data_IF_392541862139
#
_entry.id   IF_392541862139
#
_cell.length_a   1.000
_cell.length_b   1.000
_cell.length_c   1.000
_cell.angle_alpha   90.00
_cell.angle_beta   90.00
_cell.angle_gamma   90.00
#
_symmetry.space_group_name_H-M   'P 1'
#
loop_
_entity.id
_entity.type
_entity.pdbx_description
1 polymer ?
#
# COMPACT_ATOMS: atom_id res chain seq x y z
N UNK A 1 -9.97 -40.58 17.48
CA UNK A 1 -8.61 -40.55 17.32
C UNK A 1 -8.30 -39.04 17.02
N UNK A 2 -7.41 -38.59 17.91
CA UNK A 2 -7.03 -37.16 18.23
C UNK A 2 -6.51 -36.23 16.99
N UNK A 3 -7.10 -35.51 15.61
CA UNK A 3 -6.08 -35.20 14.91
C UNK A 3 -5.57 -34.00 15.88
N UNK A 4 -4.23 -34.22 16.10
CA UNK A 4 -3.16 -32.67 16.13
C UNK A 4 -3.10 -32.39 14.98
N UNK A 5 -3.61 -31.37 14.61
CA UNK A 5 -3.60 -30.22 13.27
C UNK A 5 -2.40 -29.13 14.30
N UNK A 6 -1.47 -30.44 14.22
CA UNK A 6 0.18 -29.71 14.53
C UNK A 6 0.34 -29.27 13.24
N UNK A 7 0.62 -27.88 12.93
CA UNK A 7 0.91 -27.11 12.01
C UNK A 7 2.31 -27.59 11.54
N UNK A 8 2.30 -28.54 10.65
CA UNK A 8 3.65 -29.44 10.42
C UNK A 8 4.00 -29.13 8.73
N UNK A 9 5.52 -28.82 8.64
CA UNK A 9 5.87 -29.27 7.22
C UNK A 9 4.89 -29.98 6.15
N UNK A 10 3.97 -30.85 6.82
CA UNK A 10 3.03 -32.68 6.06
C UNK A 10 2.12 -31.83 5.93
N UNK A 11 1.48 -30.84 6.22
CA UNK A 11 0.32 -29.97 5.69
C UNK A 11 0.47 -28.56 4.94
N UNK A 12 -0.72 -27.90 4.25
CA UNK A 12 -0.28 -26.69 3.55
C UNK A 12 -0.16 -25.63 4.73
N UNK A 13 1.18 -24.58 4.85
CA UNK A 13 0.89 -23.29 5.48
C UNK A 13 1.05 -22.66 4.34
N UNK A 14 0.33 -21.48 4.69
CA UNK A 14 0.08 -20.05 3.99
C UNK A 14 1.17 -19.61 4.47
N UNK A 15 2.15 -18.74 2.82
CA UNK A 15 3.55 -18.23 2.99
C UNK A 15 3.26 -17.21 3.91
N UNK A 16 2.01 -16.57 4.06
CA UNK A 16 2.16 -15.12 5.41
C UNK A 16 2.41 -15.99 6.80
N UNK A 17 2.47 -16.65 7.24
CA UNK A 17 3.33 -17.21 8.37
C UNK A 17 4.55 -16.97 8.32
N UNK A 18 5.43 -17.82 7.82
CA UNK A 18 6.90 -17.79 7.75
C UNK A 18 7.82 -17.06 6.47
N UNK A 19 6.52 -16.32 5.62
CA UNK A 19 7.99 -15.91 4.19
C UNK A 19 7.42 -14.60 4.01
N UNK A 20 6.12 -14.17 4.01
CA UNK A 20 5.79 -12.50 3.61
C UNK A 20 5.27 -12.07 4.52
N UNK A 21 5.10 -10.79 4.90
CA UNK A 21 4.76 -9.72 5.69
C UNK A 21 6.04 -9.82 6.85
N UNK A 22 5.80 -8.92 7.59
CA UNK A 22 6.90 -8.63 9.04
C UNK A 22 6.24 -9.33 10.35
N UNK A 23 7.08 -9.64 11.23
CA UNK A 23 6.65 -10.67 12.53
C UNK A 23 5.38 -9.60 13.42
N UNK A 24 5.62 -8.50 13.19
CA UNK A 24 4.86 -7.05 14.07
C UNK A 24 3.22 -7.31 13.10
N UNK A 25 3.23 -7.78 11.91
CA UNK A 25 2.04 -7.27 11.02
C UNK A 25 1.53 -8.48 11.10
N UNK A 26 1.96 -9.76 11.45
CA UNK A 26 1.86 -11.54 11.55
C UNK A 26 1.05 -11.62 13.07
N UNK A 27 1.82 -10.82 14.29
CA UNK A 27 1.53 -10.90 15.55
C UNK A 27 -0.10 -10.08 15.48
N UNK A 28 -0.50 -9.10 14.80
CA UNK A 28 -1.56 -8.05 14.60
C UNK A 28 -2.71 -9.01 14.26
N UNK A 29 -2.29 -10.15 13.16
CA UNK A 29 -2.93 -10.87 12.61
C UNK A 29 -3.35 -12.38 13.55
N UNK A 30 -2.42 -12.60 14.24
CA UNK A 30 -2.18 -13.51 15.37
C UNK A 30 -3.42 -13.88 15.97
N UNK A 31 -3.95 -15.72 16.07
CA UNK A 31 -4.49 -16.22 17.06
C UNK A 31 -4.62 -15.72 18.24
N UNK A 32 -3.40 -15.98 18.91
CA UNK A 32 -3.07 -14.89 20.48
C UNK A 32 -3.71 -13.56 20.81
N UNK A 33 -3.06 -12.98 19.86
CA UNK A 33 -3.42 -11.26 20.00
C UNK A 33 -4.91 -10.91 19.60
N UNK A 34 -5.63 -12.35 19.03
CA UNK A 34 -7.05 -11.84 18.71
C UNK A 34 -7.74 -12.55 20.55
N UNK A 35 -7.56 -13.12 20.93
CA UNK A 35 -8.41 -13.54 22.25
C UNK A 35 -7.56 -12.59 23.04
N UNK A 36 -6.41 -12.01 23.49
CA UNK A 36 -6.04 -10.79 24.46
C UNK A 36 -7.33 -9.44 23.91
N UNK A 37 -7.45 -8.80 22.60
CA UNK A 37 -8.42 -8.03 21.90
C UNK A 37 -9.59 -8.72 22.63
N UNK A 38 -10.09 -9.81 22.42
CA UNK A 38 -11.51 -10.18 22.77
C UNK A 38 -11.93 -9.93 24.24
N UNK A 39 -10.69 -10.34 24.60
CA UNK A 39 -10.67 -10.56 26.42
C UNK A 39 -10.80 -8.57 27.14
N UNK A 40 -9.84 -8.18 26.64
CA UNK A 40 -9.56 -6.31 27.02
C UNK A 40 -11.15 -5.85 26.03
N UNK A 41 -11.90 -6.32 25.28
CA UNK A 41 -13.61 -5.92 24.88
C UNK A 41 -13.99 -6.08 26.05
N UNK A 42 -14.18 -7.24 26.70
CA UNK A 42 -14.85 -8.41 27.88
C UNK A 42 -14.56 -6.94 29.09
N UNK A 43 -13.44 -6.97 29.70
CA UNK A 43 -13.23 -6.18 30.64
C UNK A 43 -13.28 -4.54 30.45
N UNK A 44 -13.30 -4.04 29.05
CA UNK A 44 -13.82 -3.06 29.15
C UNK A 44 -15.33 -2.69 29.25
N UNK A 45 -15.70 -3.81 29.05
CA UNK A 45 -17.47 -3.75 29.07
C UNK A 45 -17.77 -4.01 30.69
N UNK A 46 -16.96 -5.01 31.10
CA UNK A 46 -17.31 -5.14 32.44
C UNK A 46 -17.01 -3.90 33.46
N UNK A 47 -16.20 -3.29 33.15
CA UNK A 47 -15.91 -1.64 34.11
C UNK A 47 -16.76 -0.89 33.84
N UNK A 48 -17.79 -1.13 32.14
CA UNK A 48 -18.47 -0.22 32.39
C UNK A 48 -19.90 -0.52 32.91
N UNK A 49 -20.35 -1.77 32.92
CA UNK A 49 -21.15 -2.74 33.80
C UNK A 49 -21.03 -2.39 35.34
N UNK A 50 -19.56 -1.62 35.67
CA UNK A 50 -19.55 -2.13 37.05
C UNK A 50 -19.80 -0.14 37.56
N UNK A 51 -19.47 0.74 36.75
CA UNK A 51 -20.08 1.92 36.68
C UNK A 51 -21.56 2.01 36.53
N UNK A 52 -22.02 1.28 36.16
CA UNK A 52 -23.87 1.01 36.25
C UNK A 52 -23.91 0.38 37.44
N UNK A 53 -23.20 -0.39 38.40
CA UNK A 53 -23.42 -0.96 39.41
C UNK A 53 -23.92 -2.13 39.19
N UNK A 54 -23.92 -3.03 37.83
CA UNK A 54 -24.27 -4.47 37.45
C UNK A 54 -23.35 -5.62 38.15
N UNK A 55 -22.13 -5.16 38.22
CA UNK A 55 -20.42 -5.77 38.07
C UNK A 55 -20.04 -4.83 39.52
N UNK A 56 -19.60 -6.17 40.62
CA UNK A 56 -19.34 -5.63 41.65
C UNK A 56 -17.73 -5.45 41.22
N UNK A 57 -17.09 -5.09 42.25
CA UNK A 57 -15.86 -4.75 42.55
C UNK A 57 -14.70 -5.50 42.50
N UNK A 58 -15.31 -6.67 43.58
CA UNK A 58 -14.51 -7.99 43.10
C UNK A 58 -14.69 -9.16 41.77
N UNK A 59 -15.92 -9.16 41.44
CA UNK A 59 -16.49 -9.48 40.12
C UNK A 59 -15.20 -9.11 39.30
N UNK A 60 -15.15 -7.29 38.95
CA UNK A 60 -14.19 -6.68 38.26
C UNK A 60 -12.90 -7.34 38.11
N UNK A 61 -12.26 -7.00 39.68
CA UNK A 61 -11.48 -7.85 39.80
C UNK A 61 -10.83 -9.13 39.48
N UNK A 62 -11.86 -9.78 39.43
CA UNK A 62 -11.62 -11.16 38.97
C UNK A 62 -11.56 -11.65 37.68
N UNK A 63 -11.75 -11.04 36.87
CA UNK A 63 -11.75 -10.60 35.47
C UNK A 63 -10.66 -10.00 35.27
N UNK A 64 -10.04 -8.91 35.51
CA UNK A 64 -8.93 -8.41 35.16
C UNK A 64 -7.93 -9.04 35.43
N UNK A 65 -7.68 -10.23 36.95
CA UNK A 65 -6.89 -10.98 36.99
C UNK A 65 -6.49 -11.75 36.33
N UNK A 66 -7.33 -12.20 35.90
CA UNK A 66 -7.24 -13.63 34.74
C UNK A 66 -7.04 -12.68 33.11
N UNK A 67 -7.41 -11.47 32.47
CA UNK A 67 -7.61 -11.57 31.64
C UNK A 67 -6.59 -11.78 30.56
N UNK A 68 -4.73 -11.73 31.10
CA UNK A 68 -3.80 -12.01 30.25
C UNK A 68 -3.71 -14.10 30.38
N UNK A 69 -4.39 -14.42 30.97
CA UNK A 69 -4.68 -16.15 31.30
C UNK A 69 -4.99 -16.46 30.61
N UNK A 70 -4.72 -16.76 29.19
CA UNK A 70 -5.62 -17.36 27.86
C UNK A 70 -5.38 -18.77 27.69
N UNK A 71 -5.96 -20.05 27.39
CA UNK A 71 -5.43 -21.05 27.13
C UNK A 71 -6.59 -21.67 26.11
N UNK A 72 -5.42 -21.15 24.81
CA UNK A 72 -6.09 -21.41 23.17
C UNK A 72 -6.31 -22.83 23.13
N UNK A 73 -5.80 -23.86 23.46
CA UNK A 73 -6.14 -25.37 23.17
C UNK A 73 -7.33 -25.69 23.96
N UNK A 74 -7.26 -25.47 25.25
CA UNK A 74 -8.99 -25.12 25.54
C UNK A 74 -10.20 -24.63 24.78
N UNK A 75 -9.66 -23.39 24.53
CA UNK A 75 -10.76 -22.83 23.43
C UNK A 75 -10.98 -23.50 22.19
N UNK A 76 -10.65 -24.08 21.85
CA UNK A 76 -10.01 -24.97 20.22
C UNK A 76 -10.95 -26.41 21.34
N UNK A 77 -10.72 -27.06 22.18
CA UNK A 77 -11.51 -27.99 22.61
C UNK A 77 -13.14 -27.76 22.81
N UNK A 78 -13.48 -26.61 23.38
CA UNK A 78 -14.98 -26.39 23.82
C UNK A 78 -15.49 -25.77 22.54
N UNK A 79 -14.96 -25.33 21.20
CA UNK A 79 -15.17 -25.00 19.88
C UNK A 79 -15.68 -26.56 19.23
N UNK A 80 -14.79 -27.19 19.68
CA UNK A 80 -14.98 -28.35 18.79
C UNK A 80 -16.11 -28.86 19.20
N UNK A 81 -16.77 -28.66 20.42
CA UNK A 81 -17.93 -29.16 21.08
C UNK A 81 -19.33 -28.54 20.74
N UNK A 82 -19.28 -27.16 21.02
CA UNK A 82 -20.19 -26.16 20.95
C UNK A 82 -20.28 -25.48 19.18
N UNK A 83 -19.55 -25.50 18.58
CA UNK A 83 -19.21 -25.33 16.97
C UNK A 83 -19.41 -23.60 17.04
N UNK A 84 -18.83 -22.80 18.34
CA UNK A 84 -18.76 -21.34 17.99
C UNK A 84 -17.74 -21.02 18.68
N UNK A 85 -16.93 -20.25 18.45
CA UNK A 85 -15.77 -19.44 18.54
C UNK A 85 -15.52 -18.46 20.01
N UNK A 86 -16.53 -17.32 19.70
CA UNK A 86 -16.79 -16.57 20.64
C UNK A 86 -17.37 -17.62 22.31
N UNK A 87 -18.79 -18.66 21.68
CA UNK A 87 -19.00 -18.97 23.06
C UNK A 87 -17.96 -20.21 23.81
N UNK A 88 -17.12 -20.26 23.17
CA UNK A 88 -15.57 -21.28 23.55
C UNK A 88 -14.75 -20.40 24.56
N UNK A 89 -14.48 -18.93 24.07
CA UNK A 89 -13.49 -18.29 24.39
C UNK A 89 -14.14 -17.53 25.60
N UNK A 90 -15.46 -17.39 25.70
CA UNK A 90 -16.29 -16.92 26.84
C UNK A 90 -16.25 -18.36 27.96
N UNK A 91 -16.73 -19.55 27.49
CA UNK A 91 -16.01 -20.40 28.93
C UNK A 91 -15.07 -20.54 29.28
N UNK A 92 -13.89 -20.96 28.60
CA UNK A 92 -12.52 -20.62 28.82
C UNK A 92 -12.23 -19.84 29.57
N UNK A 93 -12.86 -18.43 29.45
CA UNK A 93 -12.29 -17.61 30.71
C UNK A 93 -13.36 -17.50 31.65
N UNK A 94 -14.68 -17.84 31.90
CA UNK A 94 -15.28 -18.18 33.04
C UNK A 94 -14.93 -19.66 33.66
N UNK A 95 -14.48 -20.68 33.41
CA UNK A 95 -13.36 -21.39 34.17
C UNK A 95 -12.31 -21.23 34.73
N UNK A 96 -11.59 -19.86 34.76
CA UNK A 96 -10.62 -19.18 35.19
C UNK A 96 -11.31 -17.86 36.23
N UNK A 97 -11.70 -17.07 35.21
CA UNK A 97 -12.43 -15.82 36.38
C UNK A 97 -13.56 -16.77 37.11
N UNK A 98 -13.92 -17.05 37.88
CA UNK A 98 -14.99 -18.08 38.69
C UNK A 98 -15.89 -16.89 39.75
N UNK A 99 -15.52 -15.93 39.81
CA UNK A 99 -15.96 -15.11 40.36
C UNK A 99 -17.19 -14.18 39.37
N UNK A 100 -16.26 -13.66 38.57
CA UNK A 100 -16.68 -12.48 37.75
C UNK A 100 -16.76 -13.07 36.16
N UNK A 101 -16.69 -14.48 35.93
CA UNK A 101 -16.96 -14.96 34.79
C UNK A 101 -18.45 -15.36 34.33
N UNK A 102 -19.47 -15.59 35.59
CA UNK A 102 -20.71 -15.98 35.16
C UNK A 102 -21.36 -14.27 34.95
N UNK A 103 -21.08 -13.34 34.37
CA UNK A 103 -21.45 -11.84 34.19
C UNK A 103 -20.67 -11.26 32.77
N UNK A 104 -19.48 -12.79 32.46
CA UNK A 104 -19.18 -11.98 31.12
C UNK A 104 -19.82 -11.69 30.02
N UNK A 105 -19.91 -11.04 29.06
CA UNK A 105 -20.42 -11.09 27.69
C UNK A 105 -22.23 -10.44 27.90
N UNK A 106 -22.58 -10.34 29.23
CA UNK A 106 -23.74 -9.81 29.61
C UNK A 106 -24.42 -8.82 28.71
N UNK A 107 -25.21 -9.18 28.34
CA UNK A 107 -26.12 -8.46 27.18
C UNK A 107 -25.36 -7.82 25.94
N UNK A 108 -24.01 -8.38 25.58
CA UNK A 108 -23.93 -8.12 24.34
C UNK A 108 -24.25 -9.69 23.43
N UNK A 109 -23.61 -9.22 22.31
CA UNK A 109 -24.04 -10.82 21.60
C UNK A 109 -22.13 -10.52 20.85
N UNK A 110 -22.06 -11.65 20.01
CA UNK A 110 -20.60 -12.05 19.39
C UNK A 110 -19.87 -11.38 18.74
N UNK A 111 -20.66 -10.55 17.80
CA UNK A 111 -20.48 -9.43 17.07
C UNK A 111 -19.78 -7.80 17.87
N UNK A 112 -20.67 -7.59 18.89
CA UNK A 112 -19.99 -6.57 19.51
C UNK A 112 -18.92 -7.02 20.01
N UNK A 113 -18.51 -8.02 20.08
CA UNK A 113 -16.73 -8.42 20.43
C UNK A 113 -15.82 -8.63 19.19
N UNK A 114 -16.30 -9.62 18.46
CA UNK A 114 -15.59 -9.81 17.09
C UNK A 114 -15.08 -8.77 16.29
N UNK A 115 -16.27 -7.91 15.67
CA UNK A 115 -16.46 -6.92 14.94
C UNK A 115 -15.17 -5.52 15.72
N UNK A 116 -15.54 -5.02 16.73
CA UNK A 116 -14.59 -4.21 17.57
C UNK A 116 -13.39 -4.45 17.51
N UNK A 117 -12.78 -6.23 17.73
CA UNK A 117 -11.42 -6.58 17.30
C UNK A 117 -10.91 -6.46 16.33
N UNK A 118 -11.92 -6.64 15.28
CA UNK A 118 -11.18 -6.37 13.53
C UNK A 118 -11.13 -5.34 13.72
N UNK A 119 -11.78 -4.43 14.07
CA UNK A 119 -11.35 -2.94 13.69
C UNK A 119 -10.20 -2.48 14.98
N UNK A 120 -10.01 -2.95 15.60
CA UNK A 120 -8.83 -2.43 16.39
C UNK A 120 -7.17 -3.39 15.61
N UNK A 121 -7.33 -4.21 15.61
CA UNK A 121 -6.46 -4.98 14.46
C UNK A 121 -6.36 -4.28 13.18
N UNK A 122 -7.30 -3.77 12.48
CA UNK A 122 -7.12 -3.39 11.17
C UNK A 122 -6.62 -1.53 11.71
N UNK A 123 -7.26 -0.96 12.38
CA UNK A 123 -6.33 0.31 13.14
C UNK A 123 -4.79 -0.18 13.10
N UNK A 124 -4.32 -1.22 14.07
CA UNK A 124 -3.20 -1.36 14.61
C UNK A 124 -1.87 -1.28 13.53
N UNK A 125 -2.77 -2.29 12.24
CA UNK A 125 -2.09 -2.54 11.20
C UNK A 125 -2.17 -1.17 10.22
N UNK A 126 -3.11 -0.50 9.86
CA UNK A 126 -2.88 0.79 9.27
C UNK A 126 -1.88 1.49 9.71
N UNK A 127 -1.66 1.90 11.01
CA UNK A 127 -0.60 2.28 11.98
C UNK A 127 0.87 2.04 10.95
N UNK A 128 1.02 0.79 11.22
CA UNK A 128 2.09 -0.19 10.53
C UNK A 128 2.37 -0.11 8.95
N UNK A 129 1.12 -0.04 8.30
CA UNK A 129 1.57 0.18 6.74
C UNK A 129 2.00 1.60 6.66
N UNK A 130 1.49 2.88 7.43
CA UNK A 130 1.50 4.18 7.33
C UNK A 130 2.81 4.31 7.68
N UNK A 131 3.65 4.28 8.62
CA UNK A 131 4.83 3.95 9.00
C UNK A 131 5.70 3.95 7.92
N UNK A 132 5.41 2.41 7.72
CA UNK A 132 6.39 2.29 6.19
C UNK A 132 6.33 3.38 5.03
N UNK A 133 4.94 3.47 4.67
CA UNK A 133 4.53 4.31 3.49
C UNK A 133 5.37 5.58 3.28
N UNK A 134 4.95 6.54 5.08
CA UNK A 134 5.90 7.20 5.27
C UNK A 134 7.56 7.59 5.11
N UNK A 135 7.68 6.17 5.24
CA UNK A 135 9.92 5.95 5.07
C UNK A 135 9.72 5.91 3.52
N UNK A 136 8.92 5.60 2.63
CA UNK A 136 8.76 5.10 1.16
C UNK A 136 8.94 6.30 0.85
N UNK A 137 8.07 7.13 1.05
CA UNK A 137 7.61 8.37 0.49
C UNK A 137 8.78 9.55 0.63
N UNK A 138 10.07 9.76 2.04
CA UNK A 138 10.44 10.18 2.58
C UNK A 138 12.20 10.08 1.50
N UNK A 139 12.44 8.57 1.15
CA UNK A 139 13.17 7.84 0.62
C UNK A 139 13.14 8.12 -1.15
N UNK A 140 11.32 8.38 -1.51
CA UNK A 140 11.23 8.49 -2.84
C UNK A 140 11.52 10.66 -3.34
N UNK A 141 11.51 10.99 -1.85
CA UNK A 141 12.01 12.33 -2.14
C UNK A 141 13.24 13.07 -2.25
N UNK A 142 14.25 11.95 -1.22
CA UNK A 142 15.50 11.64 -1.67
C UNK A 142 16.32 11.65 -2.79
N UNK A 143 15.35 10.48 -3.68
CA UNK A 143 15.75 10.34 -4.72
C UNK A 143 15.38 11.82 -5.64
N UNK A 144 14.59 12.11 -5.66
CA UNK A 144 13.67 13.29 -6.39
C UNK A 144 14.91 14.34 -6.82
N UNK A 145 15.02 14.63 -5.40
CA UNK A 145 16.38 15.62 -4.68
C UNK A 145 17.61 15.41 -5.49
N UNK A 146 17.84 14.30 -5.06
CA UNK A 146 19.00 14.15 -5.91
C UNK A 146 19.67 13.83 -7.54
N UNK A 147 18.22 13.37 -8.22
CA UNK A 147 18.39 13.08 -9.74
C UNK A 147 17.48 14.74 -10.09
N UNK A 148 16.85 15.28 -10.00
CA UNK A 148 15.82 16.37 -10.47
C UNK A 148 16.10 17.34 -11.58
N UNK A 149 17.74 16.97 -11.45
CA UNK A 149 18.37 17.64 -13.07
C UNK A 149 19.06 16.85 -13.41
N UNK A 150 19.19 15.90 -13.38
CA UNK A 150 19.57 14.23 -14.18
C UNK A 150 18.96 13.93 -15.65
N UNK A 151 19.03 14.24 -17.09
CA UNK A 151 18.01 14.21 -17.94
C UNK A 151 18.07 12.48 -18.00
N UNK A 152 17.32 12.14 -18.95
CA UNK A 152 17.01 10.99 -18.84
C UNK A 152 15.65 10.62 -20.53
N UNK A 153 15.79 10.36 -21.28
CA UNK A 153 15.19 10.03 -22.74
C UNK A 153 13.75 9.84 -21.82
N UNK A 154 12.67 10.46 -22.46
CA UNK A 154 11.10 9.75 -21.74
C UNK A 154 10.90 8.68 -22.97
N UNK A 155 9.73 7.98 -22.17
CA UNK A 155 9.00 7.04 -22.99
C UNK A 155 7.84 6.75 -22.93
N UNK A 156 7.04 6.92 -24.19
CA UNK A 156 5.82 6.60 -24.92
C UNK A 156 5.32 5.63 -25.15
N UNK A 157 4.28 4.73 -25.24
CA UNK A 157 4.06 3.28 -25.81
C UNK A 157 5.52 2.43 -25.44
N UNK A 158 6.37 2.39 -24.80
CA UNK A 158 8.03 2.00 -24.68
C UNK A 158 8.74 2.67 -25.68
N UNK A 159 8.27 3.23 -26.66
CA UNK A 159 9.02 4.48 -28.00
C UNK A 159 10.01 5.31 -27.05
N UNK A 160 11.20 6.05 -27.22
CA UNK A 160 11.93 6.99 -26.82
C UNK A 160 11.14 8.07 -27.72
N UNK A 161 11.05 9.23 -26.86
CA UNK A 161 9.98 10.44 -26.96
C UNK A 161 10.77 11.65 -26.15
N UNK A 162 10.02 12.60 -25.79
CA UNK A 162 10.97 13.81 -25.46
C UNK A 162 11.66 13.75 -24.09
N UNK A 163 12.88 14.15 -23.75
CA UNK A 163 13.93 14.17 -22.47
C UNK A 163 12.44 14.87 -21.27
N UNK A 164 13.18 14.11 -20.09
CA UNK A 164 12.03 14.02 -19.04
C UNK A 164 13.76 14.32 -18.06
N UNK A 165 13.82 14.08 -16.49
CA UNK A 165 14.71 14.00 -16.28
C UNK A 165 14.21 12.73 -15.10
N UNK A 166 15.73 12.09 -13.68
CA UNK A 166 15.20 10.71 -13.52
C UNK A 166 14.37 11.07 -12.58
N UNK A 167 14.91 12.12 -11.46
CA UNK A 167 14.07 12.92 -10.33
C UNK A 167 12.69 13.11 -11.22
N UNK A 168 12.01 13.42 -12.29
CA UNK A 168 10.77 13.66 -12.77
C UNK A 168 10.28 12.19 -12.63
N UNK A 169 11.23 11.08 -13.31
CA UNK A 169 10.19 9.92 -13.06
C UNK A 169 10.12 9.45 -11.66
N UNK A 170 11.02 9.77 -10.95
CA UNK A 170 10.74 9.71 -9.17
C UNK A 170 9.62 9.98 -8.65
N UNK A 171 9.66 11.78 -9.16
CA UNK A 171 8.30 12.23 -8.59
C UNK A 171 7.41 11.73 -8.95
N UNK A 172 6.84 11.18 -10.21
CA UNK A 172 5.60 10.90 -10.28
C UNK A 172 4.98 9.16 -9.72
N UNK A 173 6.44 8.59 -9.46
CA UNK A 173 5.87 7.77 -8.14
C UNK A 173 5.57 7.91 -6.87
N UNK A 174 6.70 9.45 -6.06
CA UNK A 174 6.10 10.12 -5.30
C UNK A 174 4.97 10.35 -5.43
N UNK A 175 4.20 10.94 -6.11
CA UNK A 175 2.87 11.79 -6.37
C UNK A 175 1.76 10.95 -6.19
N UNK A 176 1.76 9.65 -6.82
CA UNK A 176 0.91 8.46 -6.39
C UNK A 176 1.11 7.75 -4.78
N UNK A 177 2.21 7.50 -4.43
CA UNK A 177 2.12 7.24 -2.95
C UNK A 177 2.00 8.14 -2.03
N UNK A 178 2.21 9.30 -2.02
CA UNK A 178 2.09 10.75 -1.41
C UNK A 178 0.32 10.75 -1.48
N UNK A 179 -0.36 11.11 -2.31
CA UNK A 179 -1.93 10.78 -2.67
C UNK A 179 -2.63 9.69 -1.97
N UNK A 180 -2.17 8.25 -1.74
CA UNK A 180 -2.89 7.28 -1.31
C UNK A 180 -1.46 7.48 0.40
N UNK A 181 -0.89 8.20 1.12
CA UNK A 181 -0.96 8.70 2.19
C UNK A 181 -2.57 9.39 2.98
N UNK A 182 -2.49 10.37 2.00
CA UNK A 182 -3.70 11.24 1.99
C UNK A 182 -5.14 10.09 2.40
N UNK A 183 -5.41 9.06 1.12
CA UNK A 183 -6.74 8.21 1.14
C UNK A 183 -6.33 7.43 2.10
N UNK A 184 -5.37 7.12 3.08
CA UNK A 184 -5.05 6.09 4.13
C UNK A 184 -5.65 6.93 5.32
N UNK A 185 -5.53 8.38 5.75
CA UNK A 185 -5.98 8.78 6.88
C UNK A 185 -7.08 9.39 6.34
N UNK A 186 -7.80 9.08 5.38
CA UNK A 186 -9.01 9.70 4.35
C UNK A 186 -9.73 8.28 4.92
N UNK A 187 -9.51 7.21 4.96
CA UNK A 187 -9.97 6.20 5.69
C UNK A 187 -10.25 5.60 7.09
N UNK A 188 -8.80 5.71 7.84
CA UNK A 188 -8.73 6.12 8.96
C UNK A 188 -9.63 6.85 9.41
N UNK A 189 -10.08 8.16 9.10
CA UNK A 189 -10.88 9.05 10.23
C UNK A 189 -12.67 8.43 9.66
N UNK A 190 -12.84 7.13 8.78
CA UNK A 190 -14.07 7.02 8.25
C UNK A 190 -14.38 5.73 8.65
N UNK A 191 -13.26 4.83 8.92
CA UNK A 191 -13.63 3.29 9.60
C UNK A 191 -13.91 3.32 10.92
N UNK A 192 -14.81 3.00 11.57
CA UNK A 192 -14.89 2.95 13.15
C UNK A 192 -15.33 1.81 13.57
N UNK A 193 -14.97 1.40 14.93
CA UNK A 193 -15.57 0.07 15.16
C UNK A 193 -16.88 -0.02 15.80
N UNK A 194 -18.27 -1.44 15.76
CA UNK A 194 -19.21 -1.61 15.76
C UNK A 194 -20.35 -0.50 16.91
N UNK A 195 -19.07 -0.56 18.32
CA UNK A 195 -19.52 -0.19 19.24
C UNK A 195 -20.84 -1.54 19.91
N UNK A 196 -21.56 -1.25 20.87
CA UNK A 196 -22.10 -1.94 21.52
C UNK A 196 -23.69 -2.22 21.36
N UNK A 197 -23.82 -2.74 19.94
CA UNK A 197 -25.57 -2.32 19.07
C UNK A 197 -26.08 -3.74 19.44
N UNK A 198 -25.41 -4.83 19.77
CA UNK A 198 -26.41 -6.46 20.48
C UNK A 198 -26.59 -7.04 18.99
N UNK A 199 -27.77 -7.75 19.21
CA UNK A 199 -28.12 -8.23 17.81
C UNK A 199 -28.55 -8.25 16.53
N UNK A 200 -29.40 -6.91 16.70
CA UNK A 200 -29.58 -6.57 15.72
C UNK A 200 -29.45 -4.86 15.54
N UNK A 201 -28.62 -4.14 15.92
CA UNK A 201 -28.22 -3.19 16.36
C UNK A 201 -29.27 -2.18 17.00
N UNK A 202 -29.81 -2.51 17.56
CA UNK A 202 -31.02 -1.65 18.23
C UNK A 202 -30.50 -1.23 20.12
N UNK A 203 -29.73 -2.26 20.20
CA UNK A 203 -29.27 -2.32 21.76
C UNK A 203 -30.03 -2.25 22.65
N UNK A 204 -31.15 -3.12 22.14
CA UNK A 204 -32.74 -3.91 23.21
C UNK A 204 -32.02 -4.12 24.36
N UNK A 205 -30.77 -5.17 24.63
CA UNK A 205 -30.29 -6.19 25.28
C UNK A 205 -29.51 -4.65 26.48
N UNK A 206 -28.90 -4.16 25.91
CA UNK A 206 -27.90 -3.23 26.79
C UNK A 206 -29.17 -1.93 27.43
N UNK A 207 -30.01 -1.20 26.98
CA UNK A 207 -31.49 -0.68 27.51
C UNK A 207 -32.11 -1.49 28.43
N UNK A 208 -32.63 -2.48 28.25
CA UNK A 208 -33.14 -3.30 29.01
C UNK A 208 -32.23 -3.22 30.43
N UNK A 209 -30.92 -3.94 30.44
CA UNK A 209 -30.02 -3.96 31.17
C UNK A 209 -29.76 -2.83 32.19
N UNK A 210 -29.60 -1.32 31.27
CA UNK A 210 -29.50 -0.56 32.09
C UNK A 210 -30.48 0.43 32.59
N UNK A 211 -32.28 -0.09 32.53
CA UNK A 211 -33.03 0.52 32.83
C UNK A 211 -32.60 0.46 35.02
N UNK A 212 -32.76 2.33 35.01
CA UNK A 212 -33.16 2.29 36.49
C UNK A 212 -31.10 2.11 37.03
N UNK A 213 -30.36 2.31 35.90
CA UNK A 213 -28.88 2.63 36.04
C UNK A 213 -28.45 4.04 36.38
N UNK A 214 -27.03 4.04 36.61
CA UNK A 214 -26.43 5.50 37.21
C UNK A 214 -26.05 6.47 35.68
N UNK A 215 -25.75 5.13 34.33
CA UNK A 215 -25.16 5.89 33.36
C UNK A 215 -26.55 5.35 32.64
N UNK A 216 -26.65 5.81 31.06
CA UNK A 216 -27.44 5.70 30.18
C UNK A 216 -26.78 4.71 29.20
N UNK A 217 -27.33 4.23 27.97
CA UNK A 217 -26.49 3.02 27.10
C UNK A 217 -25.53 3.94 26.13
N UNK A 218 -25.98 4.97 26.09
CA UNK A 218 -24.99 6.04 25.28
C UNK A 218 -23.38 5.97 26.12
N UNK A 219 -23.60 6.48 27.16
CA UNK A 219 -22.58 6.51 27.89
C UNK A 219 -21.92 5.79 28.36
N UNK A 220 -22.55 3.97 28.46
CA UNK A 220 -21.65 3.07 28.69
C UNK A 220 -21.20 2.89 27.20
N UNK A 221 -21.51 2.75 26.44
CA UNK A 221 -20.51 2.75 25.25
C UNK A 221 -19.62 3.51 24.74
N UNK A 222 -19.84 4.86 25.18
CA UNK A 222 -18.43 5.63 24.96
C UNK A 222 -17.37 5.12 25.51
N UNK A 223 -17.51 5.33 27.00
CA UNK A 223 -16.89 4.08 27.82
C UNK A 223 -16.15 3.13 27.14
N UNK A 224 -16.88 2.22 26.85
CA UNK A 224 -15.88 0.89 26.67
C UNK A 224 -15.53 1.36 25.00
N UNK A 225 -15.67 2.32 24.09
CA UNK A 225 -15.28 2.81 22.65
C UNK A 225 -14.18 3.33 23.02
N UNK A 226 -13.84 4.12 23.78
CA UNK A 226 -12.87 5.42 24.64
C UNK A 226 -11.50 4.16 24.99
N UNK A 227 -11.84 3.14 25.96
CA UNK A 227 -10.89 2.05 26.30
C UNK A 227 -10.35 1.36 25.29
N UNK A 228 -10.84 0.72 24.18
CA UNK A 228 -10.51 0.52 22.66
C UNK A 228 -9.70 1.53 21.43
N UNK A 229 -10.00 3.04 22.22
CA UNK A 229 -9.59 4.06 21.30
C UNK A 229 -10.54 4.33 19.96
N UNK A 230 -11.33 3.70 19.69
CA UNK A 230 -12.24 3.59 18.69
C UNK A 230 -13.12 4.67 18.76
N UNK A 231 -13.90 4.84 17.54
CA UNK A 231 -15.03 5.38 17.68
C UNK A 231 -15.88 4.42 17.21
N UNK A 232 -17.34 4.43 17.40
CA UNK A 232 -18.32 3.81 17.57
C UNK A 232 -19.51 4.08 15.77
N UNK A 233 -19.30 3.61 15.46
CA UNK A 233 -20.54 3.42 14.33
C UNK A 233 -21.98 4.27 14.78
N UNK A 234 -22.70 5.00 14.41
CA UNK A 234 -23.92 5.88 14.89
C UNK A 234 -24.66 4.70 14.56
N UNK A 235 -24.75 4.02 13.64
CA UNK A 235 -26.00 3.23 13.04
C UNK A 235 -25.24 1.64 12.56
N UNK A 236 -25.97 0.33 13.45
CA UNK A 236 -25.20 -0.72 12.83
C UNK A 236 -26.62 -1.66 12.34
N UNK A 237 -25.99 -2.77 11.95
CA UNK A 237 -27.26 -3.81 12.01
C UNK A 237 -26.39 -4.59 12.79
N UNK A 238 -26.37 -6.11 13.12
CA UNK A 238 -25.34 -7.22 13.92
C UNK A 238 -24.10 -6.98 13.70
N UNK A 239 -23.57 -6.09 12.39
CA UNK A 239 -22.28 -5.80 11.96
C UNK A 239 -22.10 -4.39 12.27
N UNK A 240 -20.91 -3.70 12.03
CA UNK A 240 -20.50 -2.95 11.56
C UNK A 240 -20.50 -2.56 9.88
N UNK A 241 -21.15 -1.78 9.43
CA UNK A 241 -21.22 -1.91 7.60
C UNK A 241 -20.10 -2.11 7.18
N UNK A 242 -20.04 -3.73 6.49
CA UNK A 242 -18.97 -4.22 5.63
C UNK A 242 -18.44 -3.00 4.65
N UNK A 243 -19.20 -2.04 4.24
CA UNK A 243 -18.24 -1.56 3.09
C UNK A 243 -17.03 -0.75 3.80
N UNK A 244 -17.18 -0.74 4.88
CA UNK A 244 -15.59 -0.51 5.77
C UNK A 244 -14.40 -1.17 5.39
N UNK A 245 -14.64 -2.75 5.20
CA UNK A 245 -14.06 -3.61 4.99
C UNK A 245 -13.55 -3.26 2.76
N UNK A 246 -14.80 -3.06 2.47
CA UNK A 246 -14.58 -2.85 0.80
C UNK A 246 -13.87 -1.10 1.05
N UNK A 247 -13.68 0.04 2.02
CA UNK A 247 -12.89 1.01 2.25
C UNK A 247 -11.13 0.80 2.36
N UNK A 248 -11.16 -0.20 2.82
CA UNK A 248 -9.65 -0.40 3.85
C UNK A 248 -9.13 -1.30 2.34
N UNK A 249 -9.73 -2.40 2.07
CA UNK A 249 -8.96 -3.27 1.23
C UNK A 249 -8.80 -2.63 -0.21
N UNK A 250 -9.82 -1.82 -0.69
CA UNK A 250 -9.24 -0.57 -1.60
C UNK A 250 -8.44 0.02 -1.56
N UNK A 251 -8.20 0.62 -0.38
CA UNK A 251 -6.84 1.65 0.22
C UNK A 251 -5.82 0.63 -0.25
N UNK A 252 -5.43 -0.74 0.46
CA UNK A 252 -4.48 -1.52 0.43
C UNK A 252 -4.11 -1.75 -1.29
N UNK A 253 -5.11 -1.88 -1.97
CA UNK A 253 -4.56 -2.25 -3.10
C UNK A 253 -4.31 -0.82 -4.22
N UNK A 254 -5.13 0.44 -3.89
CA UNK A 254 -4.44 1.62 -4.22
C UNK A 254 -2.88 1.19 -3.74
N UNK A 255 -2.28 1.52 -2.53
CA UNK A 255 -1.12 1.42 -2.40
C UNK A 255 0.08 0.39 -2.99
N UNK A 256 -0.59 -0.66 -3.23
CA UNK A 256 0.18 -1.83 -3.29
C UNK A 256 0.39 -1.48 -5.35
N UNK A 257 -1.09 -0.82 -5.93
CA UNK A 257 -0.67 -0.46 -7.32
C UNK A 257 0.67 0.53 -7.79
N UNK A 258 0.49 1.15 -6.64
CA UNK A 258 1.15 2.63 -6.86
C UNK A 258 2.56 2.05 -7.20
N UNK A 259 2.97 0.96 -5.72
CA UNK A 259 4.20 0.52 -5.56
C UNK A 259 4.49 -0.93 -7.24
N UNK A 260 3.30 -1.27 -7.71
CA UNK A 260 3.83 -1.86 -8.75
C UNK A 260 4.28 -1.48 -9.57
N UNK A 261 3.83 -0.02 -10.11
CA UNK A 261 4.14 0.42 -11.72
C UNK A 261 5.54 0.92 -11.36
N UNK A 262 5.63 1.16 -10.19
CA UNK A 262 7.24 1.83 -9.98
C UNK A 262 8.25 0.23 -9.84
N UNK A 263 7.74 -0.69 -9.47
CA UNK A 263 8.58 -1.91 -9.82
C UNK A 263 8.58 -2.57 -11.84
N UNK A 264 7.13 -2.33 -12.21
CA UNK A 264 7.23 -2.39 -13.39
C UNK A 264 8.27 -1.73 -14.15
N UNK A 265 8.27 -0.39 -13.83
CA UNK A 265 9.07 0.42 -14.55
C UNK A 265 10.54 0.51 -14.53
N UNK A 266 11.08 -0.37 -13.14
CA UNK A 266 12.20 -0.84 -12.92
C UNK A 266 12.77 -2.31 -13.57
N UNK A 267 11.84 -3.08 -13.68
CA UNK A 267 12.22 -4.21 -14.38
C UNK A 267 12.49 -3.83 -16.12
N UNK A 268 11.87 -2.57 -16.04
CA UNK A 268 11.85 -2.32 -17.83
C UNK A 268 13.28 -1.80 -17.68
N UNK A 269 14.34 -1.23 -17.01
CA UNK A 269 14.93 0.00 -16.54
C UNK A 269 16.35 -1.40 -16.46
N UNK A 270 15.90 -1.72 -15.73
CA UNK A 270 16.96 -3.31 -15.87
C UNK A 270 17.32 -3.78 -16.52
N UNK A 271 16.11 -4.21 -17.75
CA UNK A 271 16.45 -4.76 -18.68
C UNK A 271 17.82 -4.69 -19.62
N UNK A 272 18.50 -5.52 -20.12
CA UNK A 272 20.08 -5.05 -20.47
C UNK A 272 19.83 -4.05 -21.80
N UNK A 273 18.63 -3.70 -22.63
CA UNK A 273 18.33 -2.72 -23.70
C UNK A 273 18.49 -1.48 -23.37
N UNK A 274 17.47 -0.93 -22.02
CA UNK A 274 17.58 0.29 -21.24
C UNK A 274 19.00 -0.11 -20.46
N UNK A 275 19.11 -0.62 -19.31
CA UNK A 275 20.40 -0.55 -18.12
C UNK A 275 20.50 0.43 -17.76
N UNK A 276 19.29 1.43 -17.27
CA UNK A 276 19.48 2.48 -16.50
C UNK A 276 19.70 2.28 -15.02
N UNK A 277 18.70 1.05 -14.86
CA UNK A 277 18.03 1.02 -13.34
C UNK A 277 18.91 -0.18 -12.96
N UNK A 278 19.05 -0.93 -11.37
CA UNK A 278 18.82 -2.16 -10.80
C UNK A 278 18.46 -2.12 -9.13
N UNK A 279 17.83 -2.94 -9.26
CA UNK A 279 17.47 -3.63 -7.83
C UNK A 279 18.70 -3.47 -6.97
N UNK A 280 19.15 -3.52 -6.06
CA UNK A 280 19.90 -3.87 -5.22
C UNK A 280 20.64 -4.87 -5.14
N UNK A 281 21.48 -5.71 -5.33
CA UNK A 281 22.26 -6.79 -5.32
C UNK A 281 23.56 -7.23 -4.56
N UNK A 282 22.82 -8.16 -3.33
CA UNK A 282 23.95 -8.84 -2.57
C UNK A 282 25.31 -9.30 -2.31
N UNK A 283 25.92 -9.01 -2.18
CA UNK A 283 27.58 -9.93 -2.40
C UNK A 283 27.43 -11.39 -2.92
N UNK A 284 26.63 -12.08 -1.87
CA UNK A 284 26.27 -13.23 -2.05
C UNK A 284 25.39 -14.09 -2.92
N UNK A 285 24.48 -12.85 -2.89
CA UNK A 285 23.34 -13.06 -3.69
C UNK A 285 23.74 -13.63 -5.05
N UNK A 286 22.79 -15.06 -5.28
CA UNK A 286 23.06 -15.99 -6.92
C UNK A 286 22.03 -15.60 -7.53
N UNK A 287 21.70 -14.72 -8.63
CA UNK A 287 20.90 -14.19 -9.58
C UNK A 287 19.90 -15.39 -10.42
N UNK A 288 20.83 -16.47 -10.78
CA UNK A 288 20.81 -17.87 -11.32
C UNK A 288 21.61 -18.65 -11.09
N UNK A 289 21.27 -19.80 -11.24
CA UNK A 289 21.72 -21.41 -10.57
C UNK A 289 22.54 -21.57 -12.33
N UNK A 290 22.34 -21.09 -13.40
CA UNK A 290 23.40 -21.54 -14.32
C UNK A 290 23.87 -20.49 -14.83
N UNK A 291 23.98 -19.09 -14.82
CA UNK A 291 24.68 -17.80 -15.24
C UNK A 291 24.64 -16.99 -13.95
N UNK A 292 26.36 -16.45 -14.06
CA UNK A 292 26.67 -16.01 -13.01
C UNK A 292 27.07 -14.33 -12.72
N UNK A 293 26.82 -14.36 -14.23
CA UNK A 293 26.48 -12.59 -14.54
C UNK A 293 24.94 -12.39 -14.64
N UNK A 294 24.04 -13.16 -14.34
CA UNK A 294 22.71 -12.89 -14.72
C UNK A 294 21.84 -12.52 -13.01
N UNK A 295 21.89 -10.81 -13.32
CA UNK A 295 21.31 -10.23 -12.19
C UNK A 295 19.75 -10.23 -12.47
N UNK A 296 18.96 -10.30 -12.28
CA UNK A 296 16.96 -10.85 -11.82
C UNK A 296 16.52 -9.54 -10.82
N UNK A 297 15.38 -9.18 -11.97
CA UNK A 297 14.68 -8.29 -10.77
C UNK A 297 13.92 -8.63 -9.79
N UNK A 298 14.33 -10.06 -9.14
CA UNK A 298 13.47 -10.68 -8.52
C UNK A 298 12.63 -10.22 -7.03
N UNK A 299 13.08 -8.86 -6.65
CA UNK A 299 12.24 -8.18 -5.90
C UNK A 299 11.09 -6.88 -6.19
N UNK A 300 11.74 -6.61 -7.25
CA UNK A 300 10.82 -5.90 -8.20
C UNK A 300 9.43 -6.94 -8.65
N UNK A 301 9.51 -8.27 -9.11
CA UNK A 301 8.80 -9.25 -9.81
C UNK A 301 7.67 -9.57 -8.72
N UNK A 302 8.61 -9.81 -7.08
CA UNK A 302 7.73 -10.22 -5.67
C UNK A 302 6.48 -9.02 -5.77
N UNK A 303 7.13 -8.00 -5.66
CA UNK A 303 6.69 -6.80 -5.70
C UNK A 303 4.82 -6.59 -6.52
N UNK A 304 4.86 -7.06 -8.06
CA UNK A 304 4.13 -7.20 -9.33
C UNK A 304 3.06 -8.04 -8.76
N UNK A 305 3.60 -9.30 -7.85
CA UNK A 305 2.75 -10.69 -8.22
C UNK A 305 2.23 -10.39 -6.71
N UNK A 306 2.62 -9.87 -5.68
CA UNK A 306 2.05 -9.77 -4.45
C UNK A 306 0.40 -8.85 -4.94
N UNK A 307 0.60 -7.79 -5.59
CA UNK A 307 -0.31 -6.52 -5.75
C UNK A 307 -1.23 -7.04 -6.74
N UNK A 308 -0.95 -8.12 -8.38
CA UNK A 308 -2.12 -8.52 -8.85
C UNK A 308 -3.04 -9.55 -7.67
N UNK A 309 -2.25 -10.07 -6.72
CA UNK A 309 -3.50 -11.23 -5.69
C UNK A 309 -4.01 -9.50 -4.60
N UNK A 310 -3.44 -8.76 -4.22
CA UNK A 310 -4.27 -7.62 -3.59
C UNK A 310 -5.35 -7.19 -4.19
N UNK A 311 -4.63 -6.81 -5.66
CA UNK A 311 -5.61 -6.14 -6.34
C UNK A 311 -7.37 -7.21 -6.53
N UNK A 312 -7.38 -8.37 -6.56
CA UNK A 312 -8.30 -9.04 -6.45
C UNK A 312 -9.28 -9.13 -5.51
N UNK A 313 -8.77 -8.67 -4.30
CA UNK A 313 -9.70 -8.85 -3.02
C UNK A 313 -10.49 -7.90 -2.49
N UNK A 314 -10.52 -6.57 -3.46
CA UNK A 314 -11.79 -5.48 -3.23
C UNK A 314 -12.70 -6.37 -3.99
N UNK A 315 -12.99 -7.11 -4.55
CA UNK A 315 -14.26 -7.55 -4.93
C UNK A 315 -15.19 -8.23 -4.09
N UNK A 316 -14.45 -9.19 -3.61
CA UNK A 316 -15.07 -9.93 -2.15
C UNK A 316 -15.75 -9.02 -1.13
N UNK A 317 -14.98 -7.95 -0.98
CA UNK A 317 -15.43 -7.20 0.08
C UNK A 317 -16.73 -6.02 0.15
N UNK A 318 -16.42 -5.96 -1.42
CA UNK A 318 -17.88 -5.25 -2.13
C UNK A 318 -18.78 -6.01 -2.38
N UNK A 319 -18.55 -7.48 -2.48
CA UNK A 319 -20.12 -8.58 -2.34
C UNK A 319 -20.47 -8.71 -1.07
N UNK A 320 -19.45 -8.81 -0.18
CA UNK A 320 -20.26 -9.07 1.30
C UNK A 320 -20.59 -7.81 1.56
N UNK A 321 -20.28 -6.31 1.17
CA UNK A 321 -21.40 -5.36 1.44
C UNK A 321 -22.57 -5.28 0.60
N UNK A 322 -22.17 -5.94 -0.84
CA UNK A 322 -23.73 -5.66 -1.27
C UNK A 322 -24.85 -6.79 -1.01
N UNK A 323 -24.62 -7.58 -0.89
CA UNK A 323 -25.38 -9.14 -0.30
C UNK A 323 -25.22 -9.50 1.41
N UNK A 324 -24.65 -8.16 1.85
CA UNK A 324 -25.44 -8.52 3.51
C UNK A 324 -26.93 -8.54 3.98
N UNK A 325 -27.78 -9.05 3.71
CA UNK A 325 -28.71 -9.27 3.45
C UNK A 325 -29.53 -9.00 4.86
N UNK A 326 -30.90 -8.27 5.12
CA UNK A 326 -31.05 -7.56 6.00
C UNK A 326 -29.76 -7.27 7.31
N UNK A 327 -30.31 -7.54 8.51
CA UNK A 327 -29.51 -7.20 10.02
C UNK A 327 -28.40 -8.12 9.58
N UNK A 328 -27.74 -9.21 9.21
CA UNK A 328 -26.89 -9.68 8.72
C UNK A 328 -26.95 -11.71 8.02
N UNK A 329 -26.36 -11.55 7.23
CA UNK A 329 -25.55 -13.16 6.59
C UNK A 329 -24.24 -13.56 6.72
N UNK A 330 -24.53 -15.00 7.69
CA UNK A 330 -22.89 -15.31 8.11
C UNK A 330 -21.94 -15.48 7.22
N UNK A 331 -22.37 -15.38 5.68
CA UNK A 331 -21.29 -16.14 4.63
C UNK A 331 -20.44 -14.61 4.24
N UNK A 332 -20.24 -13.75 4.96
CA UNK A 332 -19.15 -12.69 4.78
C UNK A 332 -17.65 -13.34 5.97
N UNK A 333 -18.05 -14.53 6.88
CA UNK A 333 -17.54 -14.76 7.71
C UNK A 333 -16.50 -15.43 7.46
N UNK A 334 -16.22 -16.34 6.68
CA UNK A 334 -15.74 -17.53 6.13
C UNK A 334 -14.49 -16.73 5.35
N UNK A 335 -14.91 -16.05 4.26
CA UNK A 335 -13.96 -15.19 3.35
C UNK A 335 -13.09 -14.12 4.07
N UNK A 336 -13.76 -12.94 4.93
CA UNK A 336 -13.35 -12.43 5.94
C UNK A 336 -11.85 -12.52 6.63
N UNK A 337 -11.99 -14.16 6.95
CA UNK A 337 -10.97 -14.69 7.72
C UNK A 337 -9.30 -14.73 6.92
N UNK A 338 -10.13 -14.58 5.13
CA UNK A 338 -8.70 -15.05 4.50
C UNK A 338 -8.03 -13.52 4.36
N UNK A 339 -9.18 -12.68 3.41
CA UNK A 339 -8.58 -11.30 2.55
C UNK A 339 -8.27 -10.18 3.95
N UNK A 340 -9.24 -10.34 4.82
CA UNK A 340 -8.72 -9.30 5.95
C UNK A 340 -6.71 -9.14 6.32
N UNK A 341 -6.24 -10.55 7.18
CA UNK A 341 -5.53 -10.85 7.34
C UNK A 341 -4.04 -11.01 5.90
N UNK A 342 -4.84 -11.49 4.78
CA UNK A 342 -3.90 -11.39 3.76
C UNK A 342 -3.41 -10.81 2.94
N UNK A 343 -4.59 -9.75 2.71
CA UNK A 343 -4.04 -8.19 2.39
C UNK A 343 -3.25 -7.18 2.95
N UNK A 344 -3.14 -7.12 4.33
CA UNK A 344 -2.08 -6.23 4.96
C UNK A 344 -0.62 -7.32 5.14
N UNK A 345 -1.24 -8.69 5.34
CA UNK A 345 0.31 -8.92 4.98
C UNK A 345 0.76 -9.20 4.09
N UNK A 346 0.41 -8.85 2.56
CA UNK A 346 0.97 -9.19 1.64
C UNK A 346 1.04 -7.61 1.44
N UNK A 347 0.37 -6.47 1.65
CA UNK A 347 1.07 -5.04 1.81
C UNK A 347 2.14 -4.86 2.07
N UNK A 348 2.49 -5.29 3.14
CA UNK A 348 3.70 -4.94 4.00
C UNK A 348 4.30 -5.44 3.82
N UNK A 349 4.62 -7.07 3.33
CA UNK A 349 5.65 -7.06 2.66
C UNK A 349 5.93 -6.48 0.87
N UNK A 350 5.32 -6.34 0.19
CA UNK A 350 5.32 -4.84 -0.56
C UNK A 350 5.90 -3.96 -0.45
N UNK A 351 5.52 -3.58 1.12
CA UNK A 351 6.20 -2.25 1.06
C UNK A 351 8.06 -2.12 1.88
N UNK A 352 7.83 -3.55 2.62
CA UNK A 352 9.74 -3.67 3.12
C UNK A 352 10.29 -3.92 1.93
N UNK A 353 9.92 -4.56 0.58
CA UNK A 353 10.31 -5.00 -0.57
C UNK A 353 10.80 -3.81 -1.20
N UNK A 354 9.51 -2.67 -1.42
CA UNK A 354 9.94 -1.51 -2.02
C UNK A 354 10.84 -0.71 -1.41
N UNK A 355 10.57 -0.30 0.40
CA UNK A 355 11.90 0.17 0.54
C UNK A 355 12.92 -0.35 0.01
N UNK A 356 13.42 -1.84 0.79
CA UNK A 356 14.67 -1.94 0.13
C UNK A 356 15.19 -1.54 -0.87
N UNK A 357 14.46 -1.27 -1.98
CA UNK A 357 14.40 -1.55 -3.54
C UNK A 357 15.13 -0.22 -3.62
N UNK A 358 14.19 0.78 -3.33
CA UNK A 358 14.48 2.58 -3.31
C UNK A 358 15.90 2.94 -2.47
N UNK A 359 16.11 2.49 -1.48
CA UNK A 359 16.87 2.50 -0.49
C UNK A 359 18.18 2.29 -1.30
N UNK A 360 17.98 0.66 -1.68
CA UNK A 360 19.38 0.50 -2.32
C UNK A 360 20.02 0.36 -3.68
N UNK A 361 18.91 1.05 -4.74
CA UNK A 361 18.99 0.75 -5.94
C UNK A 361 20.34 1.80 -6.71
N UNK A 362 20.65 0.98 -7.47
CA UNK A 362 21.81 1.37 -8.48
C UNK A 362 21.44 2.92 -9.76
N UNK A 363 21.73 3.58 -9.78
CA UNK A 363 20.80 4.50 -11.03
C UNK A 363 22.42 4.43 -11.55
N UNK A 364 22.36 3.68 -13.17
CA UNK A 364 23.60 4.23 -13.77
C UNK A 364 23.77 5.49 -14.94
N UNK A 365 24.29 6.12 -14.33
CA UNK A 365 24.51 7.16 -15.11
C UNK A 365 25.03 8.23 -16.47
N UNK A 366 25.93 6.89 -16.54
CA UNK A 366 26.73 6.90 -17.83
C UNK A 366 25.58 6.01 -19.07
N UNK A 367 25.03 5.23 -18.39
CA UNK A 367 24.07 4.10 -19.38
C UNK A 367 23.18 5.32 -19.92
N UNK A 368 22.28 6.60 -19.05
CA UNK A 368 21.23 6.92 -18.95
C UNK A 368 22.07 8.11 -20.09
N UNK A 369 23.27 8.25 -20.10
CA UNK A 369 23.40 9.09 -20.84
C UNK A 369 23.23 9.09 -22.21
N UNK A 370 23.94 7.48 -22.19
CA UNK A 370 24.40 7.00 -23.74
C UNK A 370 23.07 6.81 -24.28
N UNK A 371 22.29 6.44 -23.43
CA UNK A 371 20.53 6.06 -24.31
C UNK A 371 19.83 7.80 -24.04
N UNK A 372 20.20 8.54 -23.64
CA UNK A 372 19.96 9.94 -24.12
C UNK A 372 20.89 10.28 -25.55
N UNK A 373 21.77 9.74 -25.75
CA UNK A 373 22.78 10.84 -26.76
C UNK A 373 21.86 10.00 -28.34
N UNK A 374 21.77 8.57 -27.71
CA UNK A 374 21.15 7.89 -28.98
C UNK A 374 20.02 8.39 -29.39
N UNK A 375 18.80 9.09 -28.87
CA UNK A 375 17.70 9.17 -29.00
C UNK A 375 16.98 10.64 -29.00
N UNK A 376 17.60 11.43 -28.16
CA UNK A 376 17.53 12.97 -27.95
C UNK A 376 17.77 13.86 -28.98
N UNK A 377 18.64 13.44 -30.14
CA UNK A 377 18.20 13.81 -31.14
C UNK A 377 17.27 14.05 -31.86
N UNK A 378 16.28 13.10 -32.11
CA UNK A 378 15.15 13.71 -32.53
C UNK A 378 13.89 14.54 -32.08
N UNK A 379 14.17 14.33 -30.48
CA UNK A 379 13.52 15.27 -29.89
C UNK A 379 13.86 16.94 -30.37
N UNK A 380 15.04 17.20 -30.69
CA UNK A 380 15.41 18.52 -31.25
C UNK A 380 15.05 18.52 -32.77
N UNK A 381 14.26 17.85 -33.09
CA UNK A 381 13.53 18.29 -34.17
C UNK A 381 12.59 19.11 -34.61
N UNK A 382 11.73 18.99 -33.57
CA UNK A 382 10.45 20.17 -33.27
C UNK A 382 11.23 21.60 -33.05
N UNK A 383 12.18 21.98 -32.43
CA UNK A 383 12.79 23.10 -31.85
C UNK A 383 13.22 23.74 -33.04
N UNK A 384 14.10 22.72 -34.14
CA UNK A 384 14.40 23.10 -35.26
C UNK A 384 13.78 23.75 -36.01
N UNK A 385 12.49 22.58 -36.38
CA UNK A 385 11.56 23.19 -36.99
C UNK A 385 10.50 24.93 -36.71
N UNK A 386 10.48 24.72 -35.31
CA UNK A 386 9.72 26.13 -34.86
C UNK A 386 11.40 27.01 -35.35
N UNK A 387 12.35 27.11 -34.78
CA UNK A 387 12.95 28.23 -35.28
C UNK A 387 13.25 28.50 -36.80
N UNK A 388 13.32 27.20 -37.48
CA UNK A 388 13.49 27.70 -39.00
C UNK A 388 12.08 28.58 -39.52
N UNK A 389 10.70 28.33 -38.98
CA UNK A 389 9.82 28.71 -39.32
C UNK A 389 9.81 30.26 -38.83
N UNK A 390 9.78 30.69 -37.64
CA UNK A 390 10.56 31.82 -37.22
C UNK A 390 11.32 32.62 -37.76
N UNK A 391 12.11 32.18 -38.65
CA UNK A 391 12.82 32.89 -39.40
C UNK A 391 12.10 33.15 -40.81
N UNK A 392 11.27 32.43 -40.73
CA UNK A 392 10.76 32.57 -42.23
C UNK A 392 10.33 31.14 -43.53
N UNK A 393 10.94 30.15 -42.86
CA UNK A 393 11.06 29.08 -43.56
C UNK A 393 9.08 28.49 -44.14
N UNK A 394 9.17 28.10 -44.53
CA UNK A 394 7.54 27.56 -45.11
C UNK A 394 7.79 26.10 -43.52
N UNK A 395 6.75 25.83 -42.71
CA UNK A 395 7.10 24.78 -41.63
C UNK A 395 6.94 23.48 -42.92
N UNK A 396 5.83 23.19 -43.73
CA UNK A 396 5.39 21.76 -44.38
C UNK A 396 7.10 21.73 -44.97
N UNK A 397 7.74 22.36 -45.90
CA UNK A 397 8.23 22.31 -46.30
C UNK A 397 9.79 21.61 -45.24
N UNK A 398 10.24 22.82 -44.44
CA UNK A 398 10.88 22.21 -43.70
C UNK A 398 11.00 20.75 -42.41
N UNK A 399 9.51 21.14 -42.25
CA UNK A 399 8.86 19.15 -41.73
C UNK A 399 9.11 17.94 -42.39
N UNK A 400 9.62 18.13 -44.02
CA UNK A 400 9.53 17.03 -45.15
C UNK A 400 10.59 16.64 -44.88
N UNK A 401 11.89 17.61 -45.13
CA UNK A 401 13.49 17.49 -44.91
C UNK A 401 13.51 16.75 -43.72
N UNK A 402 13.60 17.55 -42.50
CA UNK A 402 13.70 17.18 -41.45
C UNK A 402 13.07 15.69 -41.15
N UNK A 403 12.05 14.92 -41.39
CA UNK A 403 11.41 14.03 -41.32
C UNK A 403 12.32 12.54 -42.09
N UNK A 404 12.68 12.78 -43.65
CA UNK A 404 13.47 12.30 -44.41
C UNK A 404 14.62 12.20 -43.85
N UNK A 405 15.40 13.34 -42.86
CA UNK A 405 16.59 12.93 -42.37
C UNK A 405 16.99 11.77 -41.20
N UNK A 406 15.49 12.12 -40.02
CA UNK A 406 15.16 11.56 -38.90
C UNK A 406 15.02 10.17 -39.33
N UNK A 407 14.13 9.58 -40.84
CA UNK A 407 13.42 8.24 -41.06
C UNK A 407 15.29 7.92 -40.83
N UNK A 408 16.06 8.15 -42.07
CA UNK A 408 17.44 7.42 -42.18
C UNK A 408 18.35 7.67 -41.12
N UNK A 409 18.31 8.46 -39.70
CA UNK A 409 19.18 8.23 -39.05
C UNK A 409 18.33 7.20 -38.06
N UNK A 410 16.81 6.98 -37.95
CA UNK A 410 16.52 6.14 -37.57
C UNK A 410 16.89 4.78 -37.69
N UNK A 411 16.88 4.01 -38.97
CA UNK A 411 17.47 3.22 -39.53
C UNK A 411 18.64 2.61 -39.42
N UNK A 412 19.55 3.60 -39.39
CA UNK A 412 21.05 3.37 -38.51
C UNK A 412 20.87 3.30 -37.29
N UNK A 413 19.85 3.60 -36.44
CA UNK A 413 20.16 2.76 -35.28
C UNK A 413 19.47 1.44 -35.09
N UNK A 414 18.88 1.31 -36.34
CA UNK A 414 17.98 -0.26 -36.48
C UNK A 414 19.41 -1.36 -36.62
N UNK A 415 20.38 -0.88 -37.22
CA UNK A 415 21.15 -1.79 -37.53
C UNK A 415 22.38 -1.92 -36.63
N UNK A 416 22.39 -1.18 -35.61
CA UNK A 416 23.15 -0.76 -34.70
C UNK A 416 24.39 0.07 -34.91
N UNK A 417 24.15 1.39 -36.27
CA UNK A 417 24.73 2.29 -36.32
C UNK A 417 24.66 3.42 -35.08
N UNK A 418 25.43 4.27 -35.15
CA UNK A 418 25.19 5.82 -34.46
C UNK A 418 23.90 6.72 -35.28
N UNK A 419 23.63 7.35 -34.09
CA UNK A 419 22.54 8.35 -34.65
C UNK A 419 23.05 9.46 -35.42
N UNK A 420 23.08 9.56 -36.47
CA UNK A 420 23.99 10.79 -37.69
C UNK A 420 22.92 12.25 -37.44
N UNK A 421 21.65 11.84 -37.26
CA UNK A 421 20.56 13.27 -37.14
C UNK A 421 21.13 14.50 -36.65
N UNK A 422 22.16 15.10 -35.91
CA UNK A 422 22.65 15.64 -35.94
C UNK A 422 23.57 16.46 -36.75
N UNK A 423 24.33 15.77 -37.61
CA UNK A 423 25.22 15.72 -38.43
C UNK A 423 24.60 16.09 -39.95
N UNK A 424 23.66 15.18 -39.68
CA UNK A 424 22.70 15.60 -41.26
C UNK A 424 22.05 17.24 -41.08
N UNK A 425 21.55 17.06 -40.17
CA UNK A 425 21.17 18.88 -39.98
C UNK A 425 21.91 19.92 -39.83
N UNK A 426 22.98 19.62 -39.25
CA UNK A 426 23.87 20.67 -39.42
C UNK A 426 24.30 21.03 -41.28
N UNK A 427 24.63 19.40 -41.61
CA UNK A 427 24.98 19.65 -43.07
C UNK A 427 23.84 19.75 -44.08
N UNK A 428 22.72 20.38 -43.92
CA UNK A 428 21.53 20.33 -44.78
C UNK A 428 21.70 21.83 -45.24
N UNK A 429 21.85 22.14 -46.47
CA UNK A 429 21.96 23.44 -46.85
C UNK A 429 20.49 24.26 -46.70
N UNK A 430 19.14 23.11 -46.89
CA UNK A 430 17.85 24.00 -46.74
C UNK A 430 17.82 24.42 -45.41
N UNK A 431 18.46 23.95 -44.22
CA UNK A 431 17.93 24.26 -42.92
C UNK A 431 19.27 25.59 -42.69
N UNK A 432 20.55 25.24 -43.60
CA UNK A 432 21.28 26.16 -43.12
C UNK A 432 20.88 27.86 -43.71
N UNK A 433 20.13 27.75 -44.35
CA UNK A 433 19.44 29.23 -45.21
C UNK A 433 18.69 30.28 -43.96
N UNK A 434 18.02 29.43 -43.22
CA UNK A 434 17.74 29.86 -41.76
C UNK A 434 17.70 30.11 -40.52
N UNK A 435 18.99 28.75 -40.40
CA UNK A 435 19.87 28.76 -38.86
C UNK A 435 21.07 28.36 -39.53
N UNK A 436 21.65 29.60 -38.55
CA UNK A 436 23.50 29.07 -38.86
C UNK A 436 23.67 28.01 -38.19
N UNK A 437 24.89 27.92 -38.24
CA UNK A 437 25.32 26.53 -37.90
C UNK A 437 25.57 26.38 -36.30
N UNK A 438 26.29 27.62 -36.10
CA UNK A 438 26.19 27.72 -34.09
C UNK A 438 25.16 27.93 -33.54
N UNK A 439 23.98 28.59 -34.16
CA UNK A 439 22.77 28.45 -33.21
C UNK A 439 22.42 27.17 -33.57
N UNK A 440 22.11 26.39 -34.61
CA UNK A 440 21.58 25.28 -34.66
C UNK A 440 22.44 24.69 -33.59
N UNK A 441 23.54 24.08 -33.61
CA UNK A 441 24.61 23.51 -32.15
C UNK A 441 23.98 23.95 -30.96
N UNK A 442 23.44 25.22 -30.40
CA UNK A 442 23.34 25.68 -29.29
C UNK A 442 21.66 24.58 -29.31
N UNK A 443 20.88 24.09 -29.96
CA UNK A 443 19.46 23.73 -30.10
C UNK A 443 19.86 22.69 -29.92
N UNK A 444 20.98 21.66 -29.93
CA UNK A 444 21.32 20.55 -29.38
C UNK A 444 21.86 20.18 -28.02
N UNK A 445 21.40 21.21 -27.17
CA UNK A 445 21.63 21.07 -25.83
C UNK A 445 20.27 20.80 -25.24
N UNK A 446 20.76 19.60 -24.70
CA UNK A 446 19.23 18.59 -24.35
C UNK A 446 19.31 18.84 -23.28
N UNK A 447 19.53 19.69 -22.30
CA UNK A 447 19.33 20.45 -20.89
C UNK A 447 18.16 21.35 -21.14
N UNK A 448 18.15 21.85 -21.98
CA UNK A 448 17.12 22.66 -22.85
C UNK A 448 15.92 22.32 -22.91
N UNK A 449 15.91 20.97 -23.24
CA UNK A 449 14.52 20.01 -23.75
C UNK A 449 13.50 19.32 -22.57
N UNK A 450 14.40 19.23 -21.21
CA UNK A 450 13.59 18.60 -20.24
C UNK A 450 12.69 19.33 -19.64
N UNK A 451 12.37 21.05 -20.66
CA UNK A 451 11.28 21.99 -19.86
C UNK A 451 10.92 21.85 -18.50
N UNK A 452 10.19 21.75 -17.47
CA UNK A 452 9.81 22.49 -16.27
C UNK A 452 9.83 21.26 -15.41
N UNK A 453 10.69 20.28 -16.26
CA UNK A 453 10.54 18.90 -14.78
C UNK A 453 11.33 19.10 -13.46
N UNK A 454 12.29 19.21 -13.86
CA UNK A 454 13.18 19.40 -12.16
C UNK A 454 12.33 20.48 -11.27
N UNK A 455 11.73 21.28 -11.76
CA UNK A 455 11.07 22.36 -10.65
C UNK A 455 10.07 21.78 -10.89
N UNK A 456 9.34 21.31 -11.79
CA UNK A 456 7.87 20.43 -10.68
C UNK A 456 8.32 19.11 -9.66
N UNK A 457 9.62 18.68 -9.96
CA UNK A 457 9.73 17.13 -9.19
C UNK A 457 10.01 18.21 -7.86
N UNK A 458 10.89 19.22 -7.81
CA UNK A 458 11.08 20.00 -6.69
C UNK A 458 9.90 20.70 -5.76
N UNK A 459 9.06 21.13 -6.31
CA UNK A 459 7.43 21.56 -5.74
C UNK A 459 6.82 20.43 -5.26
N UNK A 460 6.68 19.04 -5.85
CA UNK A 460 6.40 18.11 -4.80
C UNK A 460 6.56 17.25 -3.42
N UNK A 461 8.28 17.85 -3.62
CA UNK A 461 8.98 17.63 -2.42
C UNK A 461 8.48 18.68 -1.37
N UNK A 462 8.30 19.69 -1.44
CA UNK A 462 8.46 20.84 -0.84
C UNK A 462 6.49 20.49 -0.20
N UNK A 463 6.30 20.28 -1.18
CA UNK A 463 4.19 19.76 -0.27
C UNK A 463 4.31 18.39 0.52
N UNK A 464 5.20 17.90 0.29
CA UNK A 464 5.20 16.42 0.81
C UNK A 464 5.34 16.74 1.77
N UNK A 465 6.63 17.71 2.24
CA UNK A 465 7.17 18.15 3.40
C UNK A 465 6.50 18.90 4.21
N UNK A 466 5.62 19.59 3.90
CA UNK A 466 4.54 20.97 4.27
C UNK A 466 3.65 19.77 4.65
N UNK A 467 3.43 18.84 4.31
CA UNK A 467 2.02 17.77 4.71
C UNK A 467 2.62 17.15 5.55
N UNK A 468 3.89 16.40 5.62
CA UNK A 468 4.26 15.63 6.58
C UNK A 468 4.62 16.49 8.20
N UNK A 469 4.97 17.33 7.66
CA UNK A 469 5.77 18.54 8.59
C UNK A 469 6.98 18.16 9.45
N UNK A 470 7.89 18.00 8.23
CA UNK A 470 9.30 17.47 8.39
C UNK A 470 10.36 18.63 7.63
N UNK A 471 11.12 19.26 8.59
CA UNK A 471 12.39 20.22 8.28
C UNK A 471 13.07 19.91 7.23
N UNK A 472 13.80 18.66 7.58
CA UNK A 472 14.99 18.09 6.85
C UNK A 472 14.30 17.37 6.25
N UNK A 473 15.12 16.36 5.13
CA UNK A 473 15.64 15.39 4.15
C UNK A 473 16.89 14.99 4.14
#
# INVERSE_FOLDING_TARGET
>A
MKQNTSYTYSTFISPFTWRYGSEEMRRIFSEELKFHIWRSIWVALAKAQHKAGMVSLEELEDLVKHQENIDIERILEIEKETKHDVVAAIKEYAEKAKIGGGKIHMGATSMDIVDNADMVRAREALNLIEDKLRKIILLLCSKVLKYADVPCIGFTHLQPAEPTTVGYRFAFYLQDTFNNLKFLHFVKTNIKGKGFKGAVGTGASYTKLLQGSKITFGEMEKIIMEELGLESALITSQVYPRQYDYLLLTLLSSIAASLSKFAGDLRILQSPMFGEWSEPFGSKQVGSSAMPFKKNPINAEKICSLTRYIAGLPAIALENSALSYLERTLDDSANRRLIMADSFLALDEVLITAEKIIEGMVIFEEKIKFNLELYAPFAVTEVVMIEAVKKGANRQQIHEIIRGLSMESWQEINIGQKNSLKEKLLKNKDIAKFIPSNTLEKLFDIRKHVGNAPYRSLQLVKEVKKYLKVSQL
#
